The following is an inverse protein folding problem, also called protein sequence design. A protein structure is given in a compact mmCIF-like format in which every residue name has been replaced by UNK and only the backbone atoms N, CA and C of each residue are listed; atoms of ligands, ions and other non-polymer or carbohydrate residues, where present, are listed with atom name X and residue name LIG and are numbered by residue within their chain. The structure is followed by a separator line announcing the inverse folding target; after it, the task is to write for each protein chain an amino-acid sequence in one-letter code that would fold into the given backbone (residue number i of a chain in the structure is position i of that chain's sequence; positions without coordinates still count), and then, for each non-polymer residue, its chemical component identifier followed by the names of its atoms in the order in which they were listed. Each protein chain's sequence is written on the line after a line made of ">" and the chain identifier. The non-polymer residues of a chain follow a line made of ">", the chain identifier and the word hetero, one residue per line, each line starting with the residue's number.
data_IF_594089837214
#
_entry.id   IF_594089837214
#
_cell.length_a   1.000
_cell.length_b   1.000
_cell.length_c   1.000
_cell.angle_alpha   90.00
_cell.angle_beta   90.00
_cell.angle_gamma   90.00
#
_symmetry.space_group_name_H-M   'P 1'
#
loop_
_entity.id
_entity.type
_entity.pdbx_description
1 polymer ?
#
# COMPACT_ATOMS: atom_id res chain seq x y z
N UNK A 1 27.95 5.78 -27.55
CA UNK A 1 27.81 5.29 -26.18
C UNK A 1 28.45 5.55 -24.83
N UNK A 2 28.44 6.36 -24.04
CA UNK A 2 29.46 5.71 -23.16
C UNK A 2 28.78 4.59 -22.36
N UNK A 3 30.23 3.64 -22.98
CA UNK A 3 30.12 2.15 -21.99
C UNK A 3 30.27 2.86 -20.80
N UNK A 4 29.75 2.64 -19.91
CA UNK A 4 29.82 2.36 -18.41
C UNK A 4 30.79 1.31 -18.21
N UNK A 5 32.26 1.31 -18.10
CA UNK A 5 32.64 0.06 -17.28
C UNK A 5 33.07 -0.45 -16.30
N UNK A 6 33.72 -1.41 -15.70
CA UNK A 6 34.17 -1.35 -14.16
C UNK A 6 34.79 -0.11 -13.72
N UNK A 7 35.99 0.10 -14.85
CA UNK A 7 36.72 1.46 -14.78
C UNK A 7 36.03 2.50 -14.04
N UNK A 8 35.07 2.82 -14.89
CA UNK A 8 33.85 4.20 -14.45
C UNK A 8 33.38 4.05 -12.93
N UNK A 9 32.40 3.18 -13.05
CA UNK A 9 32.46 2.18 -11.72
C UNK A 9 33.43 2.29 -10.77
N UNK A 10 34.41 2.22 -10.70
CA UNK A 10 35.55 2.22 -9.37
C UNK A 10 35.94 3.93 -9.54
N UNK A 11 35.83 4.72 -10.49
CA UNK A 11 35.71 6.07 -10.18
C UNK A 11 34.71 6.90 -9.37
N UNK A 12 33.34 6.97 -10.08
CA UNK A 12 32.25 6.72 -9.17
C UNK A 12 32.28 6.28 -7.55
N UNK A 13 32.64 4.70 -7.40
CA UNK A 13 33.02 4.46 -6.04
C UNK A 13 33.80 5.17 -5.40
N UNK A 14 35.28 5.55 -5.84
CA UNK A 14 35.86 6.25 -5.44
C UNK A 14 35.24 7.62 -4.66
N UNK A 15 34.79 8.43 -5.60
CA UNK A 15 34.35 9.89 -4.51
C UNK A 15 33.17 9.09 -3.79
N UNK A 16 32.29 8.26 -3.81
CA UNK A 16 31.38 7.85 -3.36
C UNK A 16 31.99 7.76 -1.48
N UNK A 17 33.46 6.75 -1.51
CA UNK A 17 34.18 6.62 -0.48
C UNK A 17 34.67 7.81 -0.12
N UNK A 18 35.05 8.75 -0.82
CA UNK A 18 35.21 9.64 -0.17
C UNK A 18 34.40 10.54 0.33
N UNK A 19 33.47 10.69 -0.15
CA UNK A 19 32.39 11.37 0.90
C UNK A 19 31.43 10.41 1.92
N UNK A 20 31.41 9.13 1.93
CA UNK A 20 30.70 8.58 2.90
C UNK A 20 31.75 7.83 3.90
N UNK A 21 33.16 7.66 3.16
CA UNK A 21 34.20 6.51 4.06
C UNK A 21 34.58 5.46 3.77
N UNK A 22 35.66 5.09 3.36
CA UNK A 22 35.49 3.23 3.52
C UNK A 22 34.93 2.38 4.49
N UNK A 23 35.09 3.04 5.42
CA UNK A 23 34.15 1.93 6.32
C UNK A 23 32.81 2.25 6.39
N UNK A 24 31.97 3.05 5.87
CA UNK A 24 30.76 3.37 6.09
C UNK A 24 29.67 2.36 4.54
N UNK A 25 30.60 2.31 3.78
CA UNK A 25 30.20 1.33 3.06
C UNK A 25 29.76 -0.51 2.90
N UNK A 26 31.07 -0.46 3.48
CA UNK A 26 30.42 -1.78 4.37
C UNK A 26 29.78 -1.93 5.29
N UNK A 27 29.82 -1.17 6.40
CA UNK A 27 28.35 -1.02 7.12
C UNK A 27 27.01 -1.02 6.48
N UNK A 28 26.87 0.23 5.82
CA UNK A 28 25.55 -0.05 5.50
C UNK A 28 25.44 -1.21 4.17
N UNK A 29 26.46 -1.87 3.45
CA UNK A 29 26.39 -2.58 3.19
C UNK A 29 25.62 -4.52 3.50
N UNK A 30 26.26 -4.51 4.93
CA UNK A 30 25.94 -5.16 5.48
C UNK A 30 24.50 -5.51 6.47
N UNK A 31 24.09 -4.00 6.97
CA UNK A 31 22.60 -3.81 6.94
C UNK A 31 21.69 -3.70 6.49
N UNK A 32 22.01 -2.86 5.10
CA UNK A 32 20.88 -3.59 3.85
C UNK A 32 20.51 -5.12 3.67
N UNK A 33 22.37 -5.69 3.56
CA UNK A 33 22.38 -7.21 3.02
C UNK A 33 20.98 -7.87 4.12
N UNK A 34 21.16 -7.54 5.28
CA UNK A 34 20.37 -8.16 6.45
C UNK A 34 19.04 -8.00 6.14
N UNK A 35 18.58 -6.88 5.64
CA UNK A 35 16.91 -6.80 5.69
C UNK A 35 16.80 -7.44 4.15
N UNK A 36 17.88 -7.17 3.13
CA UNK A 36 17.44 -8.00 1.94
C UNK A 36 17.35 -9.47 1.86
N UNK A 37 18.44 -9.93 2.96
CA UNK A 37 18.13 -11.67 3.27
C UNK A 37 16.92 -11.95 3.83
N UNK A 38 16.77 -11.10 4.77
CA UNK A 38 14.95 -11.55 5.60
C UNK A 38 14.01 -11.04 4.80
N UNK A 39 13.92 -10.22 3.84
CA UNK A 39 12.76 -9.91 2.94
C UNK A 39 12.43 -11.15 1.98
N UNK A 40 14.14 -11.51 1.39
CA UNK A 40 13.98 -12.53 0.45
C UNK A 40 13.34 -14.09 1.46
N UNK A 41 13.56 -13.94 2.60
CA UNK A 41 13.40 -15.52 3.43
C UNK A 41 11.67 -15.46 3.41
N UNK A 42 11.53 -14.26 3.86
CA UNK A 42 9.66 -13.51 4.20
C UNK A 42 9.14 -13.97 2.42
N UNK A 43 9.79 -13.62 1.38
CA UNK A 43 8.47 -13.57 -0.15
C UNK A 43 8.95 -14.95 -0.15
N UNK A 44 10.28 -15.87 -0.23
CA UNK A 44 10.12 -17.44 -0.70
C UNK A 44 8.94 -18.03 0.09
N UNK A 45 8.76 -17.70 1.54
CA UNK A 45 7.98 -18.80 2.22
C UNK A 45 6.59 -18.32 1.79
N UNK A 46 6.11 -16.99 1.73
CA UNK A 46 4.96 -16.80 1.09
C UNK A 46 4.74 -17.43 -0.06
N UNK A 47 5.63 -17.66 -1.18
CA UNK A 47 5.60 -17.81 -2.17
C UNK A 47 5.40 -19.53 -2.25
N UNK A 48 5.66 -20.21 -1.24
CA UNK A 48 5.49 -21.59 -0.80
C UNK A 48 4.25 -22.19 -0.28
N UNK A 49 4.15 -20.94 0.84
CA UNK A 49 2.50 -21.35 1.21
C UNK A 49 1.23 -21.02 0.23
N UNK A 50 1.66 -20.27 -1.22
CA UNK A 50 0.98 -19.38 -2.07
C UNK A 50 0.65 -21.00 -3.07
N UNK A 51 2.16 -21.28 -3.68
CA UNK A 51 2.06 -22.49 -4.25
C UNK A 51 1.24 -24.07 -3.78
N UNK A 52 1.32 -24.00 -2.52
CA UNK A 52 0.94 -25.53 -1.82
C UNK A 52 -0.47 -25.22 -1.73
N UNK A 53 -1.15 -23.80 -1.36
CA UNK A 53 -2.28 -24.09 -1.46
C UNK A 53 -3.05 -24.07 -2.85
N UNK A 54 -2.46 -23.75 -3.88
CA UNK A 54 -2.76 -24.12 -4.86
C UNK A 54 -2.68 -25.40 -5.31
N UNK A 55 -1.73 -26.54 -4.68
CA UNK A 55 -1.67 -28.07 -5.28
C UNK A 55 -2.34 -29.28 -4.21
N UNK A 56 -2.65 -28.20 -2.71
CA UNK A 56 -3.35 -29.22 -1.87
C UNK A 56 -5.23 -28.85 -2.17
N UNK A 57 -5.53 -28.91 -3.58
CA UNK A 57 -7.27 -29.65 -4.06
C UNK A 57 -7.02 -30.91 -3.93
N UNK A 58 -7.49 -31.52 -3.03
CA UNK A 58 -7.52 -32.95 -3.19
C UNK A 58 -8.09 -33.47 -4.51
N UNK A 59 -8.24 -34.10 -5.54
CA UNK A 59 -8.72 -35.03 -6.34
C UNK A 59 -9.97 -35.73 -6.21
N UNK A 60 -10.96 -34.55 -6.11
CA UNK A 60 -12.43 -34.89 -6.23
C UNK A 60 -13.10 -33.99 -7.00
N UNK A 61 -13.85 -34.20 -8.36
CA UNK A 61 -14.21 -33.63 -8.87
C UNK A 61 -15.50 -32.34 -8.24
N UNK A 62 -16.06 -31.15 -7.80
CA UNK A 62 -17.26 -30.65 -7.82
C UNK A 62 -17.87 -31.26 -8.80
N UNK A 63 -19.09 -31.91 -8.68
CA UNK A 63 -20.35 -32.23 -9.08
C UNK A 63 -20.65 -31.04 -9.60
N UNK A 64 -21.21 -30.68 -10.78
CA UNK A 64 -21.89 -29.74 -11.14
C UNK A 64 -23.14 -29.45 -10.81
N UNK A 65 -23.73 -28.48 -10.69
CA UNK A 65 -25.05 -28.22 -10.23
C UNK A 65 -25.52 -28.39 -8.62
N UNK A 66 -25.22 -27.54 -7.44
CA UNK A 66 -26.28 -27.11 -6.84
C UNK A 66 -26.12 -25.78 -6.59
N UNK A 67 -27.01 -25.07 -7.70
CA UNK A 67 -28.06 -24.33 -7.13
C UNK A 67 -28.66 -23.34 -5.97
N UNK A 68 -27.64 -22.49 -5.57
CA UNK A 68 -27.59 -21.36 -4.60
C UNK A 68 -28.59 -20.53 -5.18
N UNK A 69 -29.63 -20.97 -5.96
CA UNK A 69 -31.09 -20.52 -6.32
C UNK A 69 -32.15 -20.11 -5.69
N UNK A 70 -32.00 -19.95 -4.36
CA UNK A 70 -33.18 -20.12 -3.32
C UNK A 70 -32.46 -19.86 -1.77
N UNK A 71 -31.95 -18.14 -2.31
CA UNK A 71 -32.50 -17.13 -0.85
C UNK A 71 -33.75 -16.12 -1.10
N UNK A 72 -34.95 -16.15 -0.55
CA UNK A 72 -35.70 -15.96 -0.67
C UNK A 72 -35.34 -14.10 -0.90
N UNK A 73 -36.45 -13.37 -1.44
CA UNK A 73 -37.36 -12.44 -1.63
C UNK A 73 -37.02 -11.02 -0.79
N UNK A 74 -36.12 -10.29 -1.69
CA UNK A 74 -35.86 -8.64 -1.28
C UNK A 74 -37.46 -8.30 -2.20
N UNK A 75 -38.46 -7.75 -1.69
CA UNK A 75 -39.62 -7.25 -2.45
C UNK A 75 -38.70 -5.38 -3.36
N UNK A 76 -39.38 -5.80 -5.16
CA UNK A 76 -38.52 -4.33 -5.39
C UNK A 76 -39.27 -3.06 -4.58
N UNK A 77 -38.29 -2.57 -3.28
CA UNK A 77 -39.12 -0.89 -3.84
C UNK A 77 -39.10 -0.63 -4.55
N UNK A 78 -39.87 0.17 -5.25
CA UNK A 78 -39.85 1.06 -6.45
C UNK A 78 -39.10 2.03 -6.52
N UNK A 79 -38.46 3.08 -7.07
CA UNK A 79 -37.91 3.83 -7.23
C UNK A 79 -38.49 4.95 -7.27
N UNK A 80 -38.98 5.54 -6.18
CA UNK A 80 -39.45 6.80 -5.97
C UNK A 80 -38.68 7.53 -6.51
N UNK A 81 -38.81 8.72 -7.21
CA UNK A 81 -38.61 9.78 -7.96
C UNK A 81 -38.78 10.77 -6.94
N UNK A 82 -37.70 11.05 -5.82
CA UNK A 82 -37.92 12.19 -4.85
C UNK A 82 -36.64 13.33 -5.84
N UNK A 83 -37.08 14.06 -6.38
CA UNK A 83 -36.88 15.58 -7.00
C UNK A 83 -35.66 16.10 -6.13
N UNK A 84 -34.78 16.08 -7.02
CA UNK A 84 -33.41 17.09 -6.03
C UNK A 84 -34.31 18.39 -5.82
N UNK A 85 -34.40 18.86 -4.54
CA UNK A 85 -34.78 20.06 -4.33
C UNK A 85 -33.54 21.07 -3.53
N UNK A 86 -33.39 21.76 -4.62
CA UNK A 86 -32.64 22.94 -4.24
C UNK A 86 -33.04 23.72 -2.72
N UNK A 87 -31.95 23.54 -1.85
CA UNK A 87 -31.93 24.12 -0.78
C UNK A 87 -30.41 25.17 -0.61
N UNK A 88 -30.96 26.24 -1.43
CA UNK A 88 -29.52 27.33 -0.85
C UNK A 88 -30.27 27.51 0.17
N UNK A 89 -29.89 28.14 1.35
CA UNK A 89 -29.51 29.18 2.11
C UNK A 89 -27.99 29.25 2.90
N UNK A 90 -27.08 30.34 2.45
CA UNK A 90 -26.95 31.51 2.94
C UNK A 90 -26.12 31.11 4.16
N UNK A 91 -25.17 32.29 3.94
CA UNK A 91 -23.85 32.68 4.57
C UNK A 91 -23.81 33.14 6.44
N UNK A 92 -23.10 32.24 6.96
CA UNK A 92 -22.66 32.38 8.79
C UNK A 92 -21.51 32.76 8.51
N UNK A 93 -20.57 33.72 8.79
CA UNK A 93 -19.71 34.35 9.05
C UNK A 93 -20.60 35.38 10.11
N UNK A 94 -20.07 36.08 10.86
CA UNK A 94 -18.37 35.50 11.51
C UNK A 94 -18.49 35.10 13.11
N UNK A 95 -17.17 34.58 13.85
CA UNK A 95 -17.17 33.94 15.18
C UNK A 95 -16.59 35.50 15.24
N UNK A 96 -17.79 35.98 17.30
CA UNK A 96 -17.45 37.00 17.63
C UNK A 96 -15.87 36.72 18.26
N UNK A 97 -14.78 37.82 17.78
CA UNK A 97 -13.09 37.99 18.61
C UNK A 97 -13.32 38.56 19.86
N UNK A 98 -13.13 38.09 20.46
CA UNK A 98 -12.28 38.85 22.06
C UNK A 98 -12.38 39.90 22.49
N UNK A 99 -13.33 40.39 23.41
CA UNK A 99 -13.20 41.35 24.50
C UNK A 99 -13.40 41.45 25.83
N UNK A 100 -12.43 40.60 26.51
CA UNK A 100 -12.76 40.71 27.91
C UNK A 100 -11.71 41.48 28.44
N UNK A 101 -11.63 42.62 28.79
CA UNK A 101 -10.93 43.43 29.81
C UNK A 101 -12.56 43.80 30.73
N UNK A 102 -12.32 43.71 32.23
CA UNK A 102 -11.63 44.88 33.20
C UNK A 102 -11.17 44.99 34.22
N UNK A 103 -10.46 45.83 34.83
CA UNK A 103 -9.64 45.74 36.15
C UNK A 103 -8.62 45.91 36.04
N UNK A 104 -7.56 46.31 36.73
CA UNK A 104 -7.69 47.87 37.46
C UNK A 104 -6.84 49.44 37.60
#
# INVERSE_FOLDING_TARGET
>A
MPNIGPGELLVILLIALLVFGPKKLPELGKSLGAGIREFRRSTQGLKEELEGSFREAPATPPSPAQTVIAQAAIPPVAPQAVTPQTVTPQAVTPTPTSNDGPRS
#
